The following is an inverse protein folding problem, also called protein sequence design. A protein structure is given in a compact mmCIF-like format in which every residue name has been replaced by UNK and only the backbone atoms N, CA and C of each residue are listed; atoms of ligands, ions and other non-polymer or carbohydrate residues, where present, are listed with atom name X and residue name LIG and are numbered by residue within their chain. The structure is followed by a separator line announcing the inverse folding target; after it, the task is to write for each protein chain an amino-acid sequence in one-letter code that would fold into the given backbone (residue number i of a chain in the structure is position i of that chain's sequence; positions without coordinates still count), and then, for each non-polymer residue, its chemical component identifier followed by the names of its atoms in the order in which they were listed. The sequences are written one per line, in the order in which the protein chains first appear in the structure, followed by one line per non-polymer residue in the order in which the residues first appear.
data_IF_430896647215
#
_entry.id   IF_430896647215
#
_cell.length_a   1.000
_cell.length_b   1.000
_cell.length_c   1.000
_cell.angle_alpha   90.00
_cell.angle_beta   90.00
_cell.angle_gamma   90.00
#
_symmetry.space_group_name_H-M   'P 1'
#
loop_
_entity.id
_entity.type
_entity.pdbx_description
1 polymer ?
#
# COMPACT_ATOMS: atom_id res chain seq x y z
N UNK A 1 74.01 -4.00 18.42
CA UNK A 1 72.55 -3.84 18.43
C UNK A 1 71.60 -4.11 17.12
N UNK A 2 71.04 -5.54 17.51
CA UNK A 2 70.17 -6.29 16.26
C UNK A 2 69.13 -5.38 16.19
N UNK A 3 68.75 -5.12 14.85
CA UNK A 3 67.74 -4.72 14.35
C UNK A 3 66.60 -5.87 13.64
N UNK A 4 65.78 -5.49 14.83
CA UNK A 4 64.76 -6.77 14.50
C UNK A 4 63.88 -6.08 12.93
N UNK A 5 63.45 -7.19 12.23
CA UNK A 5 62.61 -6.52 10.86
C UNK A 5 61.21 -6.53 11.76
N UNK A 6 60.44 -5.76 10.67
CA UNK A 6 58.99 -5.63 11.00
C UNK A 6 58.54 -6.78 10.14
N UNK A 7 57.05 -7.12 10.97
CA UNK A 7 56.81 -8.17 10.47
C UNK A 7 56.05 -8.07 9.52
N UNK A 8 55.53 -9.24 8.57
CA UNK A 8 55.55 -9.21 7.34
C UNK A 8 53.63 -8.99 7.22
N UNK A 9 53.48 -7.52 5.91
CA UNK A 9 52.31 -7.40 5.69
C UNK A 9 51.11 -8.91 6.11
N UNK A 10 49.97 -8.92 6.05
CA UNK A 10 48.82 -9.73 6.28
C UNK A 10 48.61 -9.54 4.44
N UNK A 11 48.30 -10.86 4.10
CA UNK A 11 47.73 -11.58 2.51
C UNK A 11 46.72 -10.18 2.19
N UNK A 12 46.54 -9.92 1.05
CA UNK A 12 45.64 -9.49 0.44
C UNK A 12 44.28 -10.79 0.72
N UNK A 13 43.22 -10.00 0.79
CA UNK A 13 41.84 -11.30 1.00
C UNK A 13 41.50 -11.49 -0.18
N UNK A 14 41.07 -12.87 -0.36
CA UNK A 14 41.04 -13.84 -1.47
C UNK A 14 40.37 -13.27 -2.58
N UNK A 15 40.12 -12.96 -3.83
CA UNK A 15 39.28 -12.27 -4.46
C UNK A 15 37.75 -13.04 -4.58
N UNK A 16 37.57 -14.00 -3.97
CA UNK A 16 36.10 -14.36 -3.96
C UNK A 16 35.49 -13.55 -2.41
N UNK A 17 35.81 -13.06 -1.75
CA UNK A 17 36.07 -12.42 -0.52
C UNK A 17 35.34 -10.67 -1.05
N UNK A 18 35.58 -10.27 -2.33
CA UNK A 18 35.36 -9.03 -2.75
C UNK A 18 33.78 -9.29 -3.31
N UNK A 19 33.84 -10.65 -3.89
CA UNK A 19 32.47 -11.23 -4.66
C UNK A 19 31.89 -11.55 -3.65
N UNK A 20 31.88 -11.87 -2.80
CA UNK A 20 30.86 -12.03 -1.70
C UNK A 20 30.22 -10.54 -1.21
N UNK A 21 30.73 -9.81 -1.08
CA UNK A 21 30.56 -8.52 -0.59
C UNK A 21 29.80 -8.01 -1.57
N UNK A 22 29.74 -7.95 -3.07
CA UNK A 22 29.04 -7.53 -3.54
C UNK A 22 27.75 -8.07 -3.87
N UNK A 23 27.27 -9.14 -3.20
CA UNK A 23 26.04 -9.74 -3.31
C UNK A 23 25.86 -9.63 -1.92
N UNK A 24 25.97 -8.70 -1.15
CA UNK A 24 25.13 -8.18 0.44
C UNK A 24 24.78 -6.89 0.18
N UNK A 25 24.75 -6.30 -1.16
CA UNK A 25 23.79 -5.14 -1.16
C UNK A 25 22.53 -4.63 -2.36
N UNK A 26 21.62 -5.72 -1.76
CA UNK A 26 20.21 -5.14 -2.11
C UNK A 26 19.30 -5.74 -1.04
N UNK A 27 19.48 -4.50 -0.56
CA UNK A 27 18.26 -4.19 0.57
C UNK A 27 16.76 -3.62 -0.04
N UNK A 28 16.27 -4.79 -0.57
CA UNK A 28 14.93 -4.17 -0.95
C UNK A 28 14.56 -3.06 -0.04
N UNK A 29 14.95 -1.65 -0.22
CA UNK A 29 14.17 -0.46 0.27
C UNK A 29 13.41 -0.62 -1.10
N UNK A 30 12.24 -0.20 -0.74
CA UNK A 30 10.86 -0.14 -1.85
C UNK A 30 11.29 0.60 -3.04
N UNK A 31 11.12 -0.08 -4.24
CA UNK A 31 11.95 0.61 -5.39
C UNK A 31 10.39 1.29 -6.19
N UNK A 32 10.19 2.30 -5.84
CA UNK A 32 8.95 2.83 -6.67
C UNK A 32 8.98 2.68 -8.04
N UNK A 33 8.09 2.28 -8.59
CA UNK A 33 7.68 1.86 -10.43
C UNK A 33 7.59 2.92 -11.10
N UNK A 34 8.36 3.58 -11.19
CA UNK A 34 8.90 5.14 -11.78
C UNK A 34 8.22 4.77 -13.26
N UNK A 35 7.59 3.49 -13.73
CA UNK A 35 6.84 3.70 -15.17
C UNK A 35 5.37 3.97 -15.00
N UNK A 36 4.56 3.32 -13.90
CA UNK A 36 3.37 3.48 -13.24
C UNK A 36 3.08 4.36 -12.00
N UNK A 37 4.03 4.74 -11.50
CA UNK A 37 3.64 5.61 -10.01
C UNK A 37 4.71 6.20 -10.17
N UNK A 38 4.39 7.47 -9.56
CA UNK A 38 5.53 8.29 -8.74
C UNK A 38 5.18 8.19 -7.52
N UNK A 39 6.53 7.91 -6.52
CA UNK A 39 6.68 8.30 -5.27
C UNK A 39 7.45 9.38 -4.71
N UNK A 40 6.70 9.62 -3.49
CA UNK A 40 6.72 11.74 -3.30
C UNK A 40 6.69 11.70 -1.88
N UNK A 41 7.56 12.29 -1.18
CA UNK A 41 7.48 12.46 0.36
C UNK A 41 6.75 14.05 0.53
N UNK A 42 5.67 14.17 0.95
CA UNK A 42 4.42 15.05 0.94
C UNK A 42 3.81 15.25 2.26
N UNK A 43 3.90 16.52 3.05
CA UNK A 43 3.80 16.68 4.45
C UNK A 43 4.03 15.62 5.61
N UNK A 44 5.21 14.98 6.17
CA UNK A 44 5.37 14.56 6.49
C UNK A 44 5.50 12.84 6.28
N UNK A 45 4.48 12.72 4.59
CA UNK A 45 4.25 11.26 4.74
C UNK A 45 4.76 10.80 2.93
N UNK A 46 5.30 9.63 3.08
CA UNK A 46 5.54 8.78 2.15
C UNK A 46 3.92 8.52 1.23
N UNK A 47 4.08 8.94 -0.20
CA UNK A 47 2.90 9.00 -0.96
C UNK A 47 3.31 8.40 -2.19
N UNK A 48 2.41 7.33 -2.88
CA UNK A 48 2.42 7.01 -3.81
C UNK A 48 1.70 7.68 -5.02
N UNK A 49 1.67 8.14 -5.64
CA UNK A 49 0.28 8.73 -7.05
C UNK A 49 0.60 7.48 -8.21
N UNK A 50 -0.54 6.69 -8.37
CA UNK A 50 -0.32 5.45 -9.46
C UNK A 50 -1.87 6.03 -9.98
N UNK A 51 -2.47 7.11 -10.39
CA UNK A 51 -3.67 7.18 -10.97
C UNK A 51 -3.30 7.05 -12.50
N UNK A 52 -4.59 6.95 -13.27
CA UNK A 52 -4.71 6.41 -14.41
C UNK A 52 -3.23 5.88 -15.06
N UNK A 53 -2.79 5.13 -14.59
CA UNK A 53 -1.26 4.19 -14.85
C UNK A 53 -2.18 3.38 -15.71
N UNK A 54 -3.37 2.70 -16.04
CA UNK A 54 -4.04 1.44 -16.40
C UNK A 54 -3.61 0.32 -15.97
N UNK A 55 -3.88 0.44 -14.27
CA UNK A 55 -3.28 -1.03 -13.81
C UNK A 55 -4.46 -1.65 -13.32
N UNK A 56 -4.04 -3.24 -13.33
CA UNK A 56 -5.59 -4.44 -13.07
C UNK A 56 -4.75 -4.58 -11.54
N UNK A 57 -4.01 -4.15 -11.03
CA UNK A 57 -3.44 -4.84 -10.05
C UNK A 57 -2.71 -3.84 -8.92
N UNK A 58 -2.93 -3.48 -7.48
CA UNK A 58 -2.04 -2.96 -6.96
C UNK A 58 -0.72 -3.32 -7.09
N UNK A 59 0.49 -2.41 -7.79
CA UNK A 59 1.87 -2.41 -7.76
C UNK A 59 2.53 -3.31 -6.14
N UNK A 60 3.41 -4.61 -6.84
CA UNK A 60 4.03 -4.84 -6.03
C UNK A 60 5.25 -3.78 -5.27
N UNK A 61 5.86 -3.24 -5.99
CA UNK A 61 7.12 -2.38 -6.05
C UNK A 61 7.13 -1.02 -4.81
N UNK A 62 5.74 -0.95 -4.28
CA UNK A 62 6.21 0.36 -3.04
C UNK A 62 6.92 -0.01 -2.22
N UNK A 63 7.36 1.20 -1.43
CA UNK A 63 8.02 0.88 -0.19
C UNK A 63 6.77 0.67 0.86
N UNK A 64 6.94 -0.11 2.04
CA UNK A 64 6.36 -0.53 3.04
C UNK A 64 6.15 0.78 4.26
N UNK A 65 7.03 1.63 4.17
CA UNK A 65 6.39 2.88 5.00
C UNK A 65 5.51 4.10 4.23
N UNK A 66 5.28 3.24 2.83
CA UNK A 66 4.05 4.40 1.96
C UNK A 66 2.83 4.34 3.06
N UNK A 67 2.35 6.00 3.30
CA UNK A 67 1.34 5.88 4.12
C UNK A 67 -0.03 6.49 3.34
N UNK A 68 0.28 6.72 2.05
CA UNK A 68 -0.85 7.53 1.31
C UNK A 68 -0.74 6.62 -0.27
N UNK A 69 -1.71 5.97 -0.50
CA UNK A 69 -1.28 4.89 -2.36
C UNK A 69 -2.71 6.18 -2.68
N UNK A 70 -2.47 6.26 -3.74
CA UNK A 70 -3.36 6.98 -5.04
C UNK A 70 -3.77 5.74 -6.36
N UNK A 71 -4.31 5.49 -6.48
CA UNK A 71 -4.96 4.48 -7.31
C UNK A 71 -5.95 4.91 -8.15
N UNK A 72 -6.61 5.60 -8.04
CA UNK A 72 -7.89 6.31 -8.88
C UNK A 72 -7.91 6.19 -10.21
N UNK A 73 -8.52 5.82 -11.43
CA UNK A 73 -9.01 5.68 -12.47
C UNK A 73 -8.53 4.41 -13.17
N UNK A 74 -7.81 3.26 -12.22
CA UNK A 74 -7.32 2.26 -12.79
C UNK A 74 -8.57 1.04 -12.95
N UNK A 75 -8.12 -0.02 -13.85
CA UNK A 75 -9.05 -0.68 -14.19
C UNK A 75 -9.04 -1.83 -12.86
N UNK A 76 -9.26 -1.82 -11.84
CA UNK A 76 -9.00 -2.84 -10.72
C UNK A 76 -9.85 -3.96 -10.65
N UNK A 77 -11.26 -4.04 -10.50
CA UNK A 77 -12.22 -4.33 -10.76
C UNK A 77 -12.65 -5.28 -9.60
N UNK A 78 -11.65 -6.04 -8.88
CA UNK A 78 -12.22 -6.53 -7.75
C UNK A 78 -10.80 -6.46 -6.62
N UNK A 79 -10.38 -6.39 -5.80
CA UNK A 79 -9.92 -5.95 -4.49
C UNK A 79 -9.80 -8.00 -3.73
N UNK A 80 -9.05 -8.58 -4.47
CA UNK A 80 -8.60 -9.95 -3.62
C UNK A 80 -8.45 -10.06 -1.96
N UNK A 81 -8.64 -11.00 -1.66
CA UNK A 81 -8.10 -11.01 0.21
C UNK A 81 -6.56 -10.51 0.23
N UNK A 82 -6.78 -9.98 1.11
CA UNK A 82 -5.06 -9.32 1.24
C UNK A 82 -4.56 -8.90 0.64
N UNK A 83 -4.58 -8.55 -0.06
CA UNK A 83 -4.09 -7.45 -1.46
C UNK A 83 -3.03 -6.47 -1.29
N UNK A 84 -3.11 -5.36 -0.04
CA UNK A 84 -2.84 -4.55 0.78
C UNK A 84 -1.51 -5.24 1.32
N UNK A 85 -1.72 -5.86 2.06
CA UNK A 85 -0.44 -6.55 3.40
C UNK A 85 0.10 -7.62 2.66
N UNK A 86 -0.15 -8.30 1.47
CA UNK A 86 0.75 -9.03 0.83
C UNK A 86 1.55 -8.60 0.06
N UNK A 87 1.19 -7.05 -0.29
CA UNK A 87 2.31 -5.95 -0.77
C UNK A 87 3.14 -5.14 0.39
N UNK A 88 2.68 -5.80 1.74
CA UNK A 88 3.74 -5.05 2.98
C UNK A 88 3.12 -3.35 3.00
N UNK A 89 1.75 -3.33 2.55
CA UNK A 89 1.60 -1.73 2.65
C UNK A 89 0.51 -1.65 3.89
N UNK A 90 0.93 -2.50 4.91
CA UNK A 90 0.39 -1.99 6.32
C UNK A 90 0.22 -0.84 6.93
N UNK A 91 1.06 0.16 6.40
CA UNK A 91 1.18 1.39 6.55
C UNK A 91 0.11 2.78 6.34
N UNK A 92 -0.34 2.05 6.02
CA UNK A 92 -1.44 2.73 4.79
C UNK A 92 -2.56 3.76 5.88
N UNK A 93 -2.44 5.13 5.43
CA UNK A 93 -3.17 5.58 6.65
C UNK A 93 -4.49 6.35 5.55
N UNK A 94 -4.13 6.50 4.21
CA UNK A 94 -5.06 7.01 2.89
C UNK A 94 -5.03 6.18 1.52
N UNK A 95 -6.45 5.55 1.38
CA UNK A 95 -6.18 4.46 0.31
C UNK A 95 -7.32 5.40 -0.38
N UNK A 96 -6.89 6.05 -1.81
CA UNK A 96 -7.69 6.31 -3.00
C UNK A 96 -7.75 5.23 -4.58
N UNK A 97 -8.82 4.92 -4.54
CA UNK A 97 -9.43 3.50 -5.23
C UNK A 97 -10.86 4.59 -5.79
N UNK A 98 -11.01 5.78 -6.28
CA UNK A 98 -12.03 6.20 -6.80
C UNK A 98 -11.74 5.88 -8.30
N UNK A 99 -13.16 5.75 -9.22
CA UNK A 99 -12.91 5.01 -10.55
C UNK A 99 -12.35 4.33 -10.86
N UNK A 100 -12.18 3.03 -9.79
CA UNK A 100 -11.38 2.18 -10.75
C UNK A 100 -12.50 0.88 -10.85
N UNK A 101 -13.54 0.95 -11.02
CA UNK A 101 -14.41 -0.10 -11.97
C UNK A 101 -14.75 -1.42 -10.58
N UNK A 102 -14.08 -1.18 -9.65
CA UNK A 102 -14.45 -2.20 -8.90
C UNK A 102 -15.77 -2.71 -8.68
N UNK A 103 -16.40 -4.10 -8.53
CA UNK A 103 -17.49 -4.36 -8.41
C UNK A 103 -17.45 -5.49 -7.14
N UNK A 104 -16.33 -5.76 -6.83
CA UNK A 104 -16.00 -6.64 -5.99
C UNK A 104 -14.97 -6.65 -4.86
N UNK A 105 -15.34 -6.73 -3.31
CA UNK A 105 -14.06 -6.26 -2.52
C UNK A 105 -14.47 -7.90 -1.14
N UNK A 106 -13.29 -8.06 -1.78
CA UNK A 106 -13.43 -9.23 -0.67
C UNK A 106 -13.16 -9.23 0.34
N UNK A 107 -13.69 -10.22 2.03
CA UNK A 107 -14.16 -9.74 3.22
C UNK A 107 -12.57 -9.85 3.92
N UNK A 108 -11.28 -9.77 2.97
CA UNK A 108 -10.14 -9.84 3.80
C UNK A 108 -9.39 -8.98 2.72
N UNK A 109 -10.24 -8.07 1.82
CA UNK A 109 -9.41 -6.91 1.05
C UNK A 109 -8.34 -6.25 2.18
N UNK A 110 -9.19 -5.34 3.20
CA UNK A 110 -8.38 -4.66 3.88
C UNK A 110 -8.01 -5.38 5.36
N UNK A 111 -7.51 -6.14 5.29
CA UNK A 111 -6.84 -6.91 6.19
C UNK A 111 -5.56 -6.66 6.63
N UNK A 112 -5.20 -6.03 8.16
CA UNK A 112 -3.86 -5.22 8.66
C UNK A 112 -3.89 -4.19 7.83
N UNK A 113 -4.71 -3.11 7.63
CA UNK A 113 -4.98 -1.67 7.44
C UNK A 113 -5.41 -1.42 8.79
N UNK A 114 -5.15 -1.71 9.94
CA UNK A 114 -5.07 -1.17 11.25
C UNK A 114 -4.86 0.84 11.11
N UNK A 115 -4.24 1.07 10.42
CA UNK A 115 -3.97 2.70 10.09
C UNK A 115 -5.01 3.61 9.55
N UNK A 116 -5.83 2.73 8.75
CA UNK A 116 -5.86 3.40 7.77
C UNK A 116 -7.13 4.23 8.59
N UNK A 117 -7.22 5.47 7.76
CA UNK A 117 -7.88 7.06 8.53
C UNK A 117 -9.14 7.30 7.40
N UNK A 118 -8.81 7.18 6.04
CA UNK A 118 -9.48 7.52 4.86
C UNK A 118 -9.34 6.70 3.52
N UNK A 119 -10.78 6.42 3.35
CA UNK A 119 -10.53 4.98 2.24
C UNK A 119 -11.75 5.54 1.18
N UNK A 120 -11.34 5.74 0.00
CA UNK A 120 -12.37 6.21 -1.64
C UNK A 120 -12.70 5.27 -2.14
N UNK A 121 -13.49 4.76 -1.78
CA UNK A 121 -14.40 4.21 -2.88
C UNK A 121 -15.46 4.55 -3.55
N UNK A 122 -15.82 5.56 -4.16
CA UNK A 122 -16.28 6.43 -5.19
C UNK A 122 -16.19 6.34 -6.47
N UNK A 123 -17.05 6.46 -7.07
CA UNK A 123 -17.40 6.13 -8.14
C UNK A 123 -16.96 4.74 -8.91
N UNK A 124 -17.24 3.86 -8.40
CA UNK A 124 -17.51 2.25 -8.29
C UNK A 124 -18.33 1.52 -9.18
N UNK A 125 -18.10 0.45 -9.17
CA UNK A 125 -19.40 -0.62 -9.33
C UNK A 125 -19.95 -1.52 -8.21
N UNK A 126 -19.99 -1.00 -6.93
CA UNK A 126 -20.10 -1.43 -5.81
C UNK A 126 -21.75 -1.26 -5.79
N UNK A 127 -22.04 -3.01 -5.53
CA UNK A 127 -24.01 -2.77 -5.44
C UNK A 127 -24.18 -2.70 -3.60
N UNK A 128 -23.51 -3.06 -2.89
CA UNK A 128 -23.26 -2.94 -1.64
C UNK A 128 -21.90 -2.90 -0.83
N UNK A 129 -22.47 -2.16 0.23
CA UNK A 129 -21.59 -1.58 1.60
C UNK A 129 -20.76 -2.68 1.71
N UNK A 130 -19.67 -2.69 2.09
CA UNK A 130 -18.59 -3.97 1.62
C UNK A 130 -18.13 -3.68 3.25
N UNK A 131 -19.50 -4.16 3.93
CA UNK A 131 -19.21 -3.81 5.43
C UNK A 131 -18.91 -4.80 6.31
N UNK A 132 -18.16 -6.27 5.96
CA UNK A 132 -17.51 -7.28 6.07
C UNK A 132 -16.29 -7.11 6.43
N UNK A 133 -15.73 -6.02 5.77
CA UNK A 133 -14.80 -5.66 5.29
C UNK A 133 -13.77 -4.35 5.90
N UNK A 134 -15.48 -3.63 5.99
CA UNK A 134 -15.02 -2.47 7.02
C UNK A 134 -14.85 -3.12 8.97
N UNK A 135 -14.66 -3.72 8.73
CA UNK A 135 -14.42 -4.48 10.34
C UNK A 135 -12.94 -4.54 10.76
N UNK A 136 -11.88 -4.60 9.31
CA UNK A 136 -10.65 -4.72 9.62
C UNK A 136 -9.96 -3.16 9.73
N UNK A 137 -10.35 -2.00 9.72
CA UNK A 137 -10.23 -0.74 9.33
C UNK A 137 -10.67 0.14 10.33
N UNK A 138 -10.29 0.06 11.81
CA UNK A 138 -10.55 0.32 12.97
C UNK A 138 -10.41 2.00 13.12
N UNK A 139 -9.24 2.32 12.78
CA UNK A 139 -9.07 3.61 12.69
C UNK A 139 -9.68 4.70 11.51
N UNK A 140 -10.63 4.07 10.69
CA UNK A 140 -11.61 4.24 9.55
C UNK A 140 -12.56 5.66 10.32
N UNK A 141 -12.08 7.10 9.68
CA UNK A 141 -12.90 8.44 9.84
C UNK A 141 -13.57 8.75 8.54
N UNK A 142 -13.26 8.72 7.22
CA UNK A 142 -13.68 8.94 6.52
C UNK A 142 -13.84 7.75 5.17
N UNK A 143 -15.15 7.46 4.83
CA UNK A 143 -15.22 6.91 3.72
C UNK A 143 -16.22 7.44 2.56
N UNK A 144 -15.59 6.99 1.22
CA UNK A 144 -16.34 7.85 0.35
C UNK A 144 -16.75 6.84 -0.56
N UNK A 145 -18.37 6.40 -1.08
CA UNK A 145 -18.63 5.23 -1.47
C UNK A 145 -20.19 6.38 -2.24
N UNK A 146 -19.59 7.44 -3.02
CA UNK A 146 -20.50 8.20 -3.60
C UNK A 146 -20.49 7.60 -5.23
N UNK A 147 -21.25 7.54 -6.15
CA UNK A 147 -21.61 7.73 -7.37
C UNK A 147 -21.18 6.26 -7.64
N UNK A 148 -22.23 5.06 -6.41
CA UNK A 148 -21.65 3.38 -6.90
C UNK A 148 -23.23 3.47 -6.80
N UNK A 149 -23.65 2.09 -7.53
CA UNK A 149 -24.73 1.56 -7.82
C UNK A 149 -25.58 0.75 -6.79
N UNK A 150 -25.23 1.31 -5.20
CA UNK A 150 -25.67 0.74 -4.07
C UNK A 150 -27.09 0.58 -3.97
N UNK A 151 -27.23 -0.73 -4.03
CA UNK A 151 -28.86 -0.96 -3.94
C UNK A 151 -29.71 -0.90 -2.28
N UNK A 152 -28.86 -1.62 -1.48
CA UNK A 152 -28.93 -1.56 -0.06
C UNK A 152 -28.01 -1.41 0.87
N UNK A 153 -28.31 -0.10 1.94
CA UNK A 153 -27.37 0.17 3.04
C UNK A 153 -27.55 -0.54 4.47
N UNK A 154 -26.98 -1.71 4.45
CA UNK A 154 -27.89 -2.54 5.82
C UNK A 154 -27.88 -1.52 7.22
N UNK A 155 -28.34 -1.49 7.92
CA UNK A 155 -28.39 -0.90 8.98
C UNK A 155 -26.74 -1.18 9.98
N UNK A 156 -26.52 -2.37 10.08
CA UNK A 156 -25.29 -2.85 10.31
C UNK A 156 -23.78 -2.49 9.59
N UNK A 157 -24.27 -1.59 8.66
CA UNK A 157 -23.19 -1.61 7.52
C UNK A 157 -21.68 -0.58 8.26
N UNK A 158 -22.36 0.40 9.26
CA UNK A 158 -20.96 1.17 9.71
C UNK A 158 -21.12 0.99 11.13
N UNK A 159 -21.37 -0.10 11.66
CA UNK A 159 -21.40 -0.50 13.57
C UNK A 159 -20.05 -0.84 13.47
N UNK A 160 -19.21 -1.20 12.78
CA UNK A 160 -18.02 -1.47 12.56
C UNK A 160 -16.75 -0.04 12.80
N UNK A 161 -17.53 1.07 12.43
CA UNK A 161 -16.03 1.92 12.38
C UNK A 161 -16.57 2.99 13.49
N UNK A 162 -15.89 3.52 13.99
CA UNK A 162 -16.21 3.88 15.87
C UNK A 162 -16.39 5.18 15.78
N UNK A 163 -16.59 6.40 14.84
CA UNK A 163 -17.26 7.44 14.93
C UNK A 163 -18.25 7.92 13.80
N UNK A 164 -19.22 8.68 13.63
CA UNK A 164 -20.02 8.70 12.23
C UNK A 164 -19.21 9.01 11.08
N UNK A 165 -18.52 8.00 10.17
CA UNK A 165 -18.03 8.39 9.24
C UNK A 165 -18.46 9.26 8.30
N UNK A 166 -18.07 10.42 8.26
CA UNK A 166 -18.58 11.17 7.08
C UNK A 166 -18.75 10.36 5.35
N UNK A 167 -19.92 9.74 5.38
CA UNK A 167 -20.50 9.82 3.77
C UNK A 167 -20.41 10.98 3.21
N UNK A 168 -19.38 11.41 2.35
CA UNK A 168 -19.53 12.68 1.29
C UNK A 168 -20.30 12.03 0.24
N UNK A 169 -20.98 12.82 -0.37
CA UNK A 169 -22.18 12.40 -1.54
C UNK A 169 -21.31 13.09 -2.73
N UNK A 170 -19.93 13.86 -2.60
CA UNK A 170 -19.03 14.43 -3.53
C UNK A 170 -18.59 13.72 -4.69
#
# INVERSE_FOLDING_TARGET
MVASRPPPAPPPPPPVLLLLMLLLTAASAGACPLRSCECKWRDGKETALCANASLDEVPAALDTGTQVLQLGGNPLRVLTADVFSERGLVNLQRLHLSRCRIGHVDRRAFSDLINLVELDLSHNELRLVPSDTLTHVQALRELRISGNPIERVPAAAFIAVPKPVQVRDE
#
